data_IF_870205537279
#
_entry.id   IF_870205537279
#
_cell.length_a   1.000
_cell.length_b   1.000
_cell.length_c   1.000
_cell.angle_alpha   90.00
_cell.angle_beta   90.00
_cell.angle_gamma   90.00
#
_symmetry.space_group_name_H-M   'P 1'
#
loop_
_entity.id
_entity.type
_entity.pdbx_description
1 polymer ?
#
# COMPACT_ATOMS: atom_id res chain seq x y z
N UNK A 1 27.15 -42.34 -72.35
CA UNK A 1 25.67 -42.13 -71.44
C UNK A 1 26.30 -41.73 -70.03
N UNK A 2 25.99 -40.27 -69.59
CA UNK A 2 25.97 -39.42 -68.20
C UNK A 2 24.82 -38.21 -68.38
N UNK A 3 24.20 -39.08 -67.28
CA UNK A 3 22.55 -37.91 -67.44
C UNK A 3 23.38 -36.93 -66.37
N UNK A 4 22.35 -35.93 -67.02
CA UNK A 4 22.70 -34.40 -65.67
C UNK A 4 22.26 -34.80 -64.65
N UNK A 5 22.76 -34.42 -63.23
CA UNK A 5 21.76 -33.92 -62.60
C UNK A 5 21.00 -32.56 -61.80
N UNK A 6 20.12 -32.75 -61.91
CA UNK A 6 19.41 -31.37 -61.53
C UNK A 6 19.50 -31.19 -60.18
N UNK A 7 19.97 -29.71 -59.85
CA UNK A 7 20.34 -29.71 -58.14
C UNK A 7 18.67 -28.75 -58.19
N UNK A 8 17.92 -29.19 -57.14
CA UNK A 8 16.59 -28.55 -56.82
C UNK A 8 17.60 -27.23 -55.37
N UNK A 9 17.84 -26.17 -55.63
CA UNK A 9 17.74 -25.28 -54.86
C UNK A 9 16.39 -24.86 -53.91
N UNK A 10 16.51 -25.16 -52.50
CA UNK A 10 15.55 -25.05 -51.97
C UNK A 10 15.51 -23.76 -51.85
N UNK A 11 14.15 -23.11 -51.35
CA UNK A 11 13.91 -22.15 -51.26
C UNK A 11 14.43 -21.30 -49.63
N UNK A 12 14.57 -20.70 -49.40
CA UNK A 12 15.24 -19.77 -48.02
C UNK A 12 13.81 -20.15 -46.95
N UNK A 13 14.21 -20.30 -45.73
CA UNK A 13 13.20 -20.49 -44.65
C UNK A 13 12.78 -19.13 -44.38
N UNK A 14 11.45 -18.98 -43.93
CA UNK A 14 10.56 -17.31 -44.10
C UNK A 14 11.00 -16.77 -42.51
N UNK A 15 11.14 -15.58 -42.84
CA UNK A 15 12.37 -14.58 -41.46
C UNK A 15 11.03 -15.10 -40.28
N UNK A 16 12.00 -15.05 -39.28
CA UNK A 16 11.42 -15.21 -37.64
C UNK A 16 10.15 -14.59 -37.58
N UNK A 17 9.01 -14.63 -37.02
CA UNK A 17 8.07 -13.42 -36.56
C UNK A 17 9.32 -12.66 -35.64
N UNK A 18 8.53 -11.08 -35.81
CA UNK A 18 9.35 -10.31 -35.34
C UNK A 18 8.91 -10.18 -33.88
N UNK A 19 10.31 -9.95 -33.21
CA UNK A 19 9.93 -9.92 -31.49
C UNK A 19 9.04 -9.29 -30.86
N UNK A 20 8.15 -9.60 -30.05
CA UNK A 20 7.19 -8.91 -29.43
C UNK A 20 7.93 -7.32 -28.68
N UNK A 21 7.39 -6.14 -29.03
CA UNK A 21 8.17 -4.91 -28.54
C UNK A 21 8.51 -5.07 -27.38
N UNK A 22 9.91 -4.17 -27.18
CA UNK A 22 10.36 -4.30 -25.55
C UNK A 22 9.61 -3.41 -24.86
N UNK A 23 9.29 -4.18 -23.42
CA UNK A 23 8.79 -3.40 -22.61
C UNK A 23 9.89 -1.94 -21.78
N UNK A 24 9.58 -0.70 -22.76
CA UNK A 24 10.60 0.63 -22.75
C UNK A 24 9.72 1.80 -22.52
N UNK A 25 8.76 1.80 -22.01
CA UNK A 25 8.41 2.96 -21.50
C UNK A 25 7.02 2.91 -21.10
N UNK A 26 6.52 3.69 -19.95
CA UNK A 26 5.29 3.97 -19.58
C UNK A 26 4.48 4.37 -20.44
N UNK A 27 3.31 3.42 -21.10
CA UNK A 27 2.19 3.13 -21.40
C UNK A 27 1.52 4.65 -21.22
N UNK A 28 2.07 5.70 -21.86
CA UNK A 28 1.05 7.06 -20.65
C UNK A 28 -0.42 6.85 -21.49
N UNK A 29 -0.47 6.98 -22.27
CA UNK A 29 -2.21 6.25 -22.62
C UNK A 29 -2.85 5.48 -22.13
N UNK A 30 -2.11 4.58 -21.33
CA UNK A 30 -2.83 3.27 -20.73
C UNK A 30 -3.03 4.40 -19.33
N UNK A 31 -2.19 4.81 -19.10
CA UNK A 31 -1.96 5.35 -17.58
C UNK A 31 -3.42 6.46 -17.59
N UNK A 32 -3.70 7.06 -18.22
CA UNK A 32 -4.54 8.05 -18.42
C UNK A 32 -5.83 7.87 -18.29
N UNK A 33 -6.04 6.46 -19.28
CA UNK A 33 -7.50 5.65 -19.74
C UNK A 33 -7.45 5.01 -18.18
N UNK A 34 -6.63 4.63 -17.59
CA UNK A 34 -6.70 3.83 -16.38
C UNK A 34 -7.04 4.38 -15.33
N UNK A 35 -6.58 5.63 -15.21
CA UNK A 35 -6.89 6.77 -13.99
C UNK A 35 -8.23 7.42 -14.27
N UNK A 36 -8.49 7.71 -15.57
CA UNK A 36 -9.94 8.06 -16.22
C UNK A 36 -11.07 6.83 -15.34
N UNK A 37 -11.08 6.04 -15.75
CA UNK A 37 -11.58 4.60 -15.75
C UNK A 37 -11.70 4.43 -13.92
N UNK A 38 -10.66 4.41 -13.31
CA UNK A 38 -10.44 4.52 -12.02
C UNK A 38 -10.93 5.23 -10.95
N UNK A 39 -10.95 6.54 -11.19
CA UNK A 39 -11.41 7.31 -10.43
C UNK A 39 -12.44 8.25 -11.71
N UNK A 40 -13.35 8.00 -11.73
CA UNK A 40 -14.46 8.29 -12.37
C UNK A 40 -15.52 7.61 -11.89
N UNK A 41 -16.83 7.75 -12.04
CA UNK A 41 -18.20 7.81 -12.04
C UNK A 41 -18.61 6.32 -12.04
N UNK A 42 -18.64 5.26 -11.39
CA UNK A 42 -19.02 3.78 -11.78
C UNK A 42 -20.65 4.08 -12.77
N UNK A 43 -21.47 5.05 -12.83
CA UNK A 43 -22.39 5.47 -13.51
C UNK A 43 -21.87 6.09 -14.79
N UNK A 44 -22.78 5.96 -16.15
CA UNK A 44 -22.36 6.66 -17.44
C UNK A 44 -23.36 7.78 -17.45
N UNK A 45 -21.97 8.63 -17.57
CA UNK A 45 -23.16 10.05 -17.72
C UNK A 45 -22.38 10.82 -18.95
N UNK A 46 -22.84 11.87 -19.50
CA UNK A 46 -22.88 13.07 -20.11
C UNK A 46 -21.30 13.21 -19.87
N UNK A 47 -21.23 14.07 -18.62
CA UNK A 47 -20.25 14.18 -17.73
C UNK A 47 -18.89 13.57 -17.95
N UNK A 48 -19.41 12.47 -17.52
CA UNK A 48 -17.83 11.40 -17.88
C UNK A 48 -17.69 10.93 -19.35
N UNK A 49 -18.36 10.85 -19.89
CA UNK A 49 -17.75 10.89 -21.30
C UNK A 49 -17.27 12.04 -21.95
N UNK A 50 -17.58 13.35 -21.47
CA UNK A 50 -16.72 14.66 -21.80
C UNK A 50 -15.89 14.98 -21.54
N UNK A 51 -15.23 14.26 -19.53
CA UNK A 51 -14.10 13.99 -18.94
C UNK A 51 -12.89 12.89 -19.97
N UNK A 52 -13.58 11.85 -20.37
CA UNK A 52 -12.66 10.83 -21.58
C UNK A 52 -12.44 11.66 -22.57
N UNK A 53 -13.28 12.68 -23.43
CA UNK A 53 -12.68 13.41 -24.71
C UNK A 53 -11.55 13.80 -24.35
N UNK A 54 -11.76 15.12 -22.95
CA UNK A 54 -11.14 16.55 -22.84
C UNK A 54 -9.79 16.10 -22.50
N UNK A 55 -9.55 15.05 -21.34
CA UNK A 55 -8.90 14.47 -20.24
C UNK A 55 -7.83 14.15 -20.42
N UNK A 56 -8.00 12.86 -21.37
CA UNK A 56 -7.59 11.66 -21.54
C UNK A 56 -7.13 11.87 -23.51
N UNK A 57 -8.61 11.60 -24.53
CA UNK A 57 -8.26 11.86 -25.83
C UNK A 57 -7.34 12.84 -26.44
N UNK A 58 -7.80 13.99 -26.13
CA UNK A 58 -7.39 15.54 -26.50
C UNK A 58 -6.00 15.61 -25.65
N UNK A 59 -5.45 15.14 -24.58
CA UNK A 59 -4.34 15.02 -23.79
C UNK A 59 -3.00 14.87 -24.79
N UNK A 60 -2.11 15.80 -24.80
CA UNK A 60 -1.28 16.32 -25.98
C UNK A 60 -0.27 14.56 -25.87
N UNK A 61 0.14 14.31 -24.73
CA UNK A 61 0.73 13.01 -24.21
C UNK A 61 0.28 11.75 -24.42
N UNK A 62 -1.40 11.65 -25.10
CA UNK A 62 -2.09 10.63 -25.98
C UNK A 62 -1.71 10.11 -26.88
N UNK A 63 -1.30 8.60 -27.04
CA UNK A 63 -0.89 8.31 -28.86
C UNK A 63 -2.05 6.82 -28.52
N UNK A 64 -2.74 6.80 -29.39
CA UNK A 64 -3.41 5.57 -29.85
C UNK A 64 -3.11 4.16 -30.04
N UNK A 65 -1.57 4.22 -30.59
CA UNK A 65 -1.00 2.95 -31.04
C UNK A 65 -0.46 2.45 -29.64
N UNK A 66 -0.43 2.73 -28.69
CA UNK A 66 -0.17 2.75 -27.42
C UNK A 66 -1.26 1.82 -26.93
N UNK A 67 -2.18 1.59 -27.67
CA UNK A 67 -3.54 1.25 -26.86
C UNK A 67 -3.66 -0.06 -27.55
N UNK A 68 -2.95 -0.75 -29.01
CA UNK A 68 -2.98 -1.73 -29.61
C UNK A 68 -2.89 -2.65 -28.86
N UNK A 69 -3.97 -3.42 -28.81
CA UNK A 69 -3.37 -4.71 -27.52
C UNK A 69 -3.58 -4.39 -26.21
N UNK A 70 -4.83 -3.51 -25.80
CA UNK A 70 -5.35 -2.52 -24.66
C UNK A 70 -6.27 -3.87 -24.09
N UNK A 71 -5.71 -4.44 -22.68
CA UNK A 71 -6.67 -5.11 -21.86
C UNK A 71 -7.49 -4.43 -20.23
N UNK A 72 -7.95 -3.76 -20.01
CA UNK A 72 -8.53 -3.24 -19.05
C UNK A 72 -7.52 -4.07 -17.71
N UNK A 73 -8.16 -5.43 -17.62
CA UNK A 73 -8.37 -6.76 -16.86
C UNK A 73 -6.51 -6.58 -16.35
N UNK A 74 -5.77 -6.83 -17.28
CA UNK A 74 -4.35 -6.45 -17.21
C UNK A 74 -3.69 -5.32 -16.77
N UNK A 75 -4.45 -4.44 -17.09
CA UNK A 75 -4.18 -2.96 -16.49
C UNK A 75 -3.95 -2.86 -15.68
N UNK A 76 -5.16 -3.26 -14.92
CA UNK A 76 -5.83 -3.36 -13.24
C UNK A 76 -4.68 -4.00 -12.67
N UNK A 77 -4.69 -5.07 -13.19
CA UNK A 77 -3.74 -6.29 -12.13
C UNK A 77 -2.65 -5.90 -12.42
N UNK A 78 -1.91 -4.89 -12.86
CA UNK A 78 -0.54 -4.54 -13.21
C UNK A 78 -0.54 -3.27 -12.25
N UNK A 79 -1.40 -2.00 -12.01
CA UNK A 79 -1.86 -1.52 -11.01
C UNK A 79 -2.06 -1.84 -9.99
N UNK A 80 -2.46 -2.72 -9.59
CA UNK A 80 -2.78 -2.79 -8.38
C UNK A 80 -1.38 -3.64 -7.86
N UNK A 81 -0.50 -4.58 -8.78
CA UNK A 81 1.02 -4.84 -8.06
C UNK A 81 2.08 -3.64 -8.36
N UNK A 82 1.52 -2.23 -8.74
CA UNK A 82 2.64 -1.07 -8.69
C UNK A 82 2.45 -0.58 -7.31
N UNK A 83 0.82 -1.04 -6.98
CA UNK A 83 0.92 -0.31 -6.25
C UNK A 83 1.12 -1.06 -4.67
N UNK A 84 1.09 -2.16 -4.59
CA UNK A 84 1.52 -2.85 -3.69
C UNK A 84 3.39 -2.75 -3.51
N UNK A 85 3.99 -2.84 -4.38
CA UNK A 85 5.37 -2.51 -4.41
C UNK A 85 5.79 -1.12 -4.19
N UNK A 86 5.08 -0.26 -4.29
CA UNK A 86 5.10 1.42 -3.48
C UNK A 86 4.16 1.43 -2.13
N UNK A 87 3.56 0.57 -1.73
CA UNK A 87 3.11 0.80 -0.60
C UNK A 87 3.83 0.95 0.65
N UNK A 88 3.86 2.10 0.94
CA UNK A 88 4.82 2.83 2.06
C UNK A 88 4.71 1.82 3.24
N UNK A 89 3.18 1.18 3.69
CA UNK A 89 2.95 0.74 5.06
C UNK A 89 3.27 -0.96 4.86
N UNK A 90 3.73 -1.17 3.48
CA UNK A 90 4.05 -2.96 3.29
C UNK A 90 5.77 -2.55 3.10
N UNK A 91 6.41 -1.71 3.36
CA UNK A 91 8.15 -1.49 3.44
C UNK A 91 8.38 -2.30 4.90
N UNK A 92 9.29 -3.14 4.82
CA UNK A 92 9.67 -3.82 6.13
C UNK A 92 8.71 -5.07 6.01
N UNK A 93 7.65 -5.60 5.86
CA UNK A 93 7.10 -7.03 5.95
C UNK A 93 7.73 -7.65 4.80
N UNK A 94 7.55 -9.21 5.62
CA UNK A 94 8.26 -10.26 4.83
C UNK A 94 6.68 -11.06 4.37
N UNK A 95 6.41 -11.25 3.25
CA UNK A 95 5.99 -12.61 3.04
C UNK A 95 5.75 -13.74 3.57
N UNK A 96 4.60 -14.60 3.80
CA UNK A 96 5.32 -16.12 4.59
C UNK A 96 3.94 -16.74 3.80
N UNK A 97 3.67 -17.88 4.22
CA UNK A 97 2.97 -18.97 4.12
C UNK A 97 2.67 -19.73 5.68
N UNK A 98 1.74 -19.61 5.86
CA UNK A 98 0.82 -20.48 6.92
C UNK A 98 0.35 -21.53 7.33
N UNK A 99 0.69 -22.48 7.65
CA UNK A 99 -0.10 -23.47 7.47
C UNK A 99 -1.16 -23.92 8.77
N UNK A 100 -2.36 -23.65 8.33
CA UNK A 100 -3.61 -24.48 9.39
C UNK A 100 -3.95 -25.51 9.46
N UNK A 101 -3.91 -26.24 10.90
CA UNK A 101 -4.92 -27.39 10.37
C UNK A 101 -6.22 -27.01 10.84
N UNK A 102 -7.27 -27.76 9.59
CA UNK A 102 -8.70 -26.92 9.98
C UNK A 102 -9.27 -28.22 10.69
N UNK A 103 -10.18 -28.27 11.34
CA UNK A 103 -10.62 -29.54 11.61
C UNK A 103 -11.93 -29.73 11.25
N UNK A 104 -12.01 -31.13 10.75
CA UNK A 104 -13.06 -31.66 9.72
C UNK A 104 -14.39 -31.86 10.48
N UNK A 105 -14.51 -31.69 12.23
CA UNK A 105 -16.14 -31.61 12.35
C UNK A 105 -16.32 -32.63 12.89
N UNK A 106 -15.41 -33.53 12.69
CA UNK A 106 -15.62 -35.02 13.23
C UNK A 106 -14.72 -35.46 13.77
N UNK A 107 -14.39 -36.25 15.08
CA UNK A 107 -13.44 -36.76 16.23
C UNK A 107 -12.88 -38.08 15.20
N UNK A 108 -13.64 -38.78 14.44
CA UNK A 108 -12.81 -39.91 13.74
C UNK A 108 -12.21 -39.47 12.22
N UNK A 109 -11.79 -37.84 11.95
CA UNK A 109 -11.71 -37.77 10.76
C UNK A 109 -10.24 -36.57 11.33
N UNK A 110 -9.43 -36.64 10.79
CA UNK A 110 -8.08 -35.91 11.38
C UNK A 110 -7.92 -35.38 10.55
N UNK A 111 -7.61 -33.47 11.08
CA UNK A 111 -7.45 -32.54 10.77
C UNK A 111 -6.83 -32.28 9.49
N UNK A 112 -7.29 -31.54 8.42
CA UNK A 112 -6.39 -30.77 7.27
C UNK A 112 -5.62 -29.56 7.48
N UNK A 113 -4.45 -30.13 7.00
CA UNK A 113 -3.41 -29.00 7.15
C UNK A 113 -3.74 -28.04 5.47
N UNK A 114 -4.02 -26.98 5.84
CA UNK A 114 -3.92 -25.90 4.57
C UNK A 114 -2.72 -24.66 4.53
N UNK A 115 -2.19 -24.40 3.50
CA UNK A 115 -1.15 -23.50 3.21
C UNK A 115 -1.73 -22.62 3.32
N UNK A 116 -2.01 -21.65 3.57
CA UNK A 116 -2.27 -20.35 3.35
C UNK A 116 -1.40 -19.09 2.58
N UNK A 117 -0.83 -18.85 1.11
CA UNK A 117 0.01 -18.14 0.68
C UNK A 117 -0.45 -16.63 1.13
N UNK A 118 0.50 -15.55 0.83
CA UNK A 118 0.60 -14.22 0.67
C UNK A 118 -0.22 -13.33 2.37
N UNK A 119 0.39 -14.07 3.57
CA UNK A 119 0.28 -13.40 4.64
C UNK A 119 1.95 -12.73 4.47
N UNK A 120 1.47 -11.03 4.88
CA UNK A 120 2.20 -10.28 5.15
C UNK A 120 2.89 -9.97 6.69
N UNK A 121 3.86 -10.35 7.38
CA UNK A 121 3.91 -10.19 8.64
C UNK A 121 5.32 -9.19 8.88
N UNK A 122 5.71 -8.54 9.91
CA UNK A 122 6.48 -7.50 10.52
C UNK A 122 6.64 -7.70 11.70
N UNK A 123 7.84 -7.97 12.20
CA UNK A 123 8.49 -8.50 13.83
C UNK A 123 8.33 -7.60 14.85
N UNK A 124 7.68 -7.51 15.09
CA UNK A 124 7.60 -6.61 16.68
C UNK A 124 8.30 -5.90 17.39
N UNK A 125 9.24 -6.31 17.31
CA UNK A 125 11.10 -5.16 17.41
C UNK A 125 11.54 -4.77 16.07
N UNK A 126 10.98 -5.12 14.96
CA UNK A 126 10.88 -3.86 13.98
C UNK A 126 9.90 -2.65 13.63
N UNK A 127 9.08 -3.66 14.23
CA UNK A 127 7.91 -2.00 14.31
C UNK A 127 8.11 -0.87 15.33
N UNK A 128 8.64 -1.22 16.45
CA UNK A 128 8.99 -1.12 17.96
C UNK A 128 9.93 0.03 17.18
N UNK A 129 11.14 -0.41 16.74
CA UNK A 129 12.56 0.39 16.17
C UNK A 129 12.09 1.60 14.80
N UNK A 130 10.91 0.79 13.77
CA UNK A 130 10.58 2.45 13.05
C UNK A 130 9.71 3.08 13.86
N UNK A 131 9.05 2.74 14.91
CA UNK A 131 8.38 4.07 15.38
C UNK A 131 9.02 4.88 16.25
N UNK A 132 10.31 4.46 16.76
CA UNK A 132 11.13 5.41 17.56
C UNK A 132 12.24 6.07 16.52
N UNK A 133 12.35 5.67 15.08
CA UNK A 133 13.25 5.76 14.50
C UNK A 133 12.83 7.10 13.71
N UNK A 134 11.22 7.21 13.62
CA UNK A 134 10.60 7.95 12.80
C UNK A 134 11.05 9.24 13.24
N UNK A 135 10.66 10.47 12.32
CA UNK A 135 10.45 12.02 12.78
C UNK A 135 10.16 12.38 14.15
N UNK A 136 8.56 11.81 13.74
CA UNK A 136 6.90 12.16 14.72
C UNK A 136 7.57 11.80 15.82
N UNK A 137 8.50 10.62 16.38
CA UNK A 137 8.79 9.84 17.37
C UNK A 137 9.23 11.25 19.00
N UNK A 138 9.61 12.10 18.21
CA UNK A 138 10.28 13.50 19.08
C UNK A 138 8.98 14.02 19.46
N UNK A 139 7.61 14.39 18.99
CA UNK A 139 6.62 14.34 19.88
C UNK A 139 5.79 13.30 20.86
N UNK A 140 6.52 12.22 21.11
CA UNK A 140 6.20 11.62 21.85
C UNK A 140 6.91 11.41 23.56
N UNK A 141 5.41 11.47 24.09
CA UNK A 141 5.34 11.66 26.04
C UNK A 141 5.60 10.12 26.54
N UNK A 142 7.20 10.10 26.08
CA UNK A 142 7.71 8.88 26.87
C UNK A 142 7.97 9.15 28.47
N UNK A 143 8.17 10.41 29.08
CA UNK A 143 8.48 11.09 29.99
C UNK A 143 7.52 10.92 31.22
N UNK A 144 7.66 10.74 32.82
CA UNK A 144 6.20 10.85 33.75
C UNK A 144 6.36 12.11 33.20
N UNK A 145 4.28 12.87 33.54
CA UNK A 145 4.10 13.89 33.46
C UNK A 145 2.71 14.04 34.43
N UNK A 146 2.18 15.11 34.46
CA UNK A 146 0.65 15.14 35.51
C UNK A 146 -0.16 16.11 34.24
N UNK A 147 -1.12 15.17 33.81
CA UNK A 147 -2.46 15.78 32.93
C UNK A 147 -3.29 16.39 33.91
N UNK A 148 -3.60 17.41 33.13
CA UNK A 148 -4.51 18.74 34.43
C UNK A 148 -5.83 18.88 32.47
N UNK A 149 -6.92 18.62 32.90
CA UNK A 149 -8.26 19.72 32.13
C UNK A 149 -8.63 20.46 33.25
N UNK A 150 -8.53 21.52 32.02
CA UNK A 150 -9.65 22.82 32.39
C UNK A 150 -11.13 22.87 32.05
N UNK A 151 -11.72 22.89 32.76
CA UNK A 151 -12.80 23.10 32.64
C UNK A 151 -13.65 24.39 33.01
N UNK A 152 -14.48 24.68 31.59
CA UNK A 152 -14.75 26.30 31.52
C UNK A 152 -15.73 26.83 33.30
N UNK A 153 -14.87 27.89 33.79
CA UNK A 153 -15.96 28.06 35.08
C UNK A 153 -15.58 27.73 35.90
N UNK A 154 -14.92 27.08 35.68
CA UNK A 154 -14.02 26.03 37.26
C UNK A 154 -12.71 26.46 37.58
N UNK A 155 -12.20 26.88 38.68
CA UNK A 155 -10.94 27.58 38.84
C UNK A 155 -9.53 26.31 39.11
N UNK A 156 -10.02 25.37 39.48
CA UNK A 156 -8.99 24.42 39.70
C UNK A 156 -9.46 23.51 38.55
N UNK A 157 -8.14 23.45 37.93
CA UNK A 157 -8.43 21.93 36.84
C UNK A 157 -8.22 20.60 37.50
N UNK A 158 -8.85 19.66 36.69
CA UNK A 158 -9.25 18.59 37.14
C UNK A 158 -8.11 17.64 36.89
N UNK A 159 -7.49 16.54 37.75
CA UNK A 159 -6.12 15.77 37.59
C UNK A 159 -7.03 14.69 36.50
N UNK A 160 -6.12 14.29 35.22
CA UNK A 160 -6.87 13.54 34.28
C UNK A 160 -5.58 12.01 34.18
N UNK A 161 -6.35 10.81 34.20
CA UNK A 161 -5.56 9.90 34.01
C UNK A 161 -5.71 9.03 32.93
N UNK A 162 -4.83 9.08 32.06
CA UNK A 162 -5.04 8.65 30.55
C UNK A 162 -4.05 7.46 29.95
N UNK A 163 -2.78 7.28 29.93
CA UNK A 163 -2.10 6.39 30.31
C UNK A 163 -0.94 6.06 31.19
N UNK A 164 0.01 4.59 31.34
CA UNK A 164 0.89 4.70 31.98
C UNK A 164 1.79 5.81 32.79
N UNK A 165 2.09 7.25 31.61
CA UNK A 165 3.12 7.46 31.60
C UNK A 165 2.45 8.99 32.76
N UNK A 166 0.75 9.05 32.55
CA UNK A 166 0.26 10.25 33.37
C UNK A 166 0.09 9.66 35.18
N UNK A 167 0.32 8.10 35.29
CA UNK A 167 -0.07 7.67 36.62
C UNK A 167 0.74 8.01 37.94
N UNK A 168 0.63 8.32 38.82
CA UNK A 168 1.00 8.21 39.82
C UNK A 168 2.29 7.16 40.51
N UNK A 169 1.69 5.76 39.85
CA UNK A 169 2.61 5.21 40.23
C UNK A 169 3.57 4.97 39.14
N UNK A 170 3.31 5.16 37.88
CA UNK A 170 4.60 5.71 36.92
C UNK A 170 6.23 7.24 37.31
N UNK A 171 4.79 8.06 37.91
CA UNK A 171 5.69 9.55 38.64
C UNK A 171 6.64 9.25 40.07
N UNK A 172 6.28 8.30 40.93
CA UNK A 172 6.50 7.95 42.10
C UNK A 172 7.75 7.16 41.52
N UNK A 173 7.73 6.34 41.01
CA UNK A 173 8.69 5.37 40.21
C UNK A 173 10.03 5.68 41.13
N UNK A 174 11.13 4.75 41.61
CA UNK A 174 12.05 5.00 42.30
C UNK A 174 13.43 5.51 41.32
N UNK A 175 13.28 5.42 40.20
CA UNK A 175 14.00 5.12 39.03
C UNK A 175 13.77 6.32 37.55
N UNK A 176 12.63 6.52 38.17
CA UNK A 176 12.26 7.46 37.30
C UNK A 176 13.21 9.09 37.28
N UNK A 177 14.20 9.58 36.00
CA UNK A 177 14.22 10.32 36.30
C UNK A 177 13.12 11.63 36.24
N UNK A 178 13.37 12.63 36.98
CA UNK A 178 12.23 13.83 37.32
C UNK A 178 12.74 14.38 36.37
N UNK A 179 12.12 14.73 35.11
CA UNK A 179 12.29 16.40 34.06
C UNK A 179 11.63 17.08 35.14
N UNK A 180 12.58 18.53 35.72
CA UNK A 180 11.29 19.29 36.60
C UNK A 180 10.93 20.06 35.05
N UNK A 181 10.25 19.44 34.24
CA UNK A 181 9.19 20.36 32.94
C UNK A 181 7.49 19.81 33.03
N UNK A 182 7.52 20.98 33.88
CA UNK A 182 6.02 21.19 34.37
C UNK A 182 5.07 21.63 32.79
N UNK A 183 4.60 20.76 31.76
CA UNK A 183 4.54 20.87 30.56
C UNK A 183 3.19 20.84 30.83
N UNK A 184 2.34 22.09 30.46
CA UNK A 184 0.55 22.26 30.54
C UNK A 184 0.26 22.07 28.85
N UNK A 185 -0.36 20.93 28.92
CA UNK A 185 -1.27 20.45 27.51
C UNK A 185 -2.24 21.30 27.87
N UNK A 186 -2.77 22.33 26.98
CA UNK A 186 -3.83 23.29 27.04
C UNK A 186 -4.56 22.37 25.74
N UNK A 187 -5.53 21.88 25.89
CA UNK A 187 -6.56 21.09 24.67
C UNK A 187 -7.03 22.23 24.24
N UNK A 188 -7.16 23.30 23.77
CA UNK A 188 -8.12 24.04 23.22
C UNK A 188 -9.27 23.44 22.57
N UNK A 189 -10.56 23.00 22.51
CA UNK A 189 -11.50 22.20 22.05
C UNK A 189 -11.84 23.90 20.80
N UNK A 190 -12.31 23.14 19.44
CA UNK A 190 -12.18 24.11 18.96
C UNK A 190 -14.22 24.47 18.99
N UNK A 191 -14.47 25.66 19.57
CA UNK A 191 -16.15 25.59 20.30
C UNK A 191 -16.71 25.13 18.41
N UNK A 192 -17.98 24.76 19.13
CA UNK A 192 -18.71 24.59 18.56
C UNK A 192 -19.73 25.70 18.13
#
# INVERSE_FOLDING_TARGET
>A
MATPRTLLLSAPPPPPPPPPPAPSASNLSTTLLMNWFNNGNTTKSEAELNALINDVVLNPAFNSEELVGFDANRANKQVDQDARAAFPLLHDFKETSVDIQVPSGSTTIPPQTIAVPGLYYRRLVSIIKSAFTDPLSYHFHLSPFKLWRKIPGCDEGLRVYSEVYNSDAFITHPNGCQPSATWTLQLDSPGL
#
